data_IF_464168819145
#
_entry.id   IF_464168819145
#
_cell.length_a   1.000
_cell.length_b   1.000
_cell.length_c   1.000
_cell.angle_alpha   90.00
_cell.angle_beta   90.00
_cell.angle_gamma   90.00
#
_symmetry.space_group_name_H-M   'P 1'
#
loop_
_entity.id
_entity.type
_entity.pdbx_description
1 polymer ?
#
# COMPACT_ATOMS: atom_id res chain seq x y z
N UNK A 1 8.48 23.30 3.70
CA UNK A 1 7.80 21.41 3.63
C UNK A 1 8.20 20.51 4.52
N UNK A 2 8.14 19.37 5.25
CA UNK A 2 8.75 18.55 5.32
C UNK A 2 8.96 17.45 4.25
N UNK A 3 10.09 16.73 4.14
CA UNK A 3 9.91 15.78 2.75
C UNK A 3 10.72 14.97 3.03
N UNK A 4 10.25 14.24 4.39
CA UNK A 4 10.98 12.58 4.79
C UNK A 4 10.32 11.82 4.48
N UNK A 5 9.35 12.02 4.65
CA UNK A 5 8.36 10.93 4.44
C UNK A 5 8.21 10.35 2.47
N UNK A 6 8.14 11.89 1.91
CA UNK A 6 8.25 11.34 0.45
C UNK A 6 9.91 10.91 0.31
N UNK A 7 10.63 11.58 0.43
CA UNK A 7 12.41 11.07 0.52
C UNK A 7 12.01 9.29 0.94
N UNK A 8 12.04 9.09 1.98
CA UNK A 8 11.57 7.75 2.47
C UNK A 8 11.08 6.60 1.34
N UNK A 9 9.55 7.35 0.92
CA UNK A 9 9.29 6.49 -0.08
C UNK A 9 9.62 6.58 -1.52
N UNK A 10 10.07 7.55 -2.18
CA UNK A 10 11.30 7.45 -2.98
C UNK A 10 12.31 6.70 -3.06
N UNK A 11 12.65 6.58 -1.91
CA UNK A 11 13.97 5.40 -1.71
C UNK A 11 13.85 4.26 -1.53
N UNK A 12 12.79 3.83 -1.05
CA UNK A 12 12.24 2.71 -1.12
C UNK A 12 11.48 2.04 -2.41
N UNK A 13 10.60 2.68 -3.27
CA UNK A 13 10.61 2.73 -4.24
C UNK A 13 11.98 2.33 -5.44
N UNK A 14 12.96 3.41 -5.72
CA UNK A 14 14.43 3.24 -6.68
C UNK A 14 14.52 1.92 -6.18
N UNK A 15 14.84 1.71 -4.31
CA UNK A 15 15.51 0.26 -4.16
C UNK A 15 14.78 -0.80 -4.60
N UNK A 16 13.61 -0.79 -4.43
CA UNK A 16 12.72 -1.95 -5.29
C UNK A 16 13.01 -2.28 -7.04
N UNK A 17 12.90 -1.07 -6.95
CA UNK A 17 13.15 -0.99 -9.10
C UNK A 17 14.63 -1.50 -9.61
N UNK A 18 15.29 -1.48 -8.41
CA UNK A 18 16.85 -1.70 -8.55
C UNK A 18 17.49 -3.05 -8.03
N UNK A 19 16.81 -3.40 -7.14
CA UNK A 19 16.79 -4.64 -6.46
C UNK A 19 16.31 -6.02 -7.06
N UNK A 20 14.71 -5.52 -7.30
CA UNK A 20 13.89 -6.81 -7.69
C UNK A 20 13.65 -6.88 -9.31
N UNK A 21 13.97 -5.91 -9.78
CA UNK A 21 14.09 -5.67 -11.41
C UNK A 21 12.68 -6.04 -11.70
N UNK A 22 11.46 -5.26 -11.12
CA UNK A 22 9.92 -5.98 -11.50
C UNK A 22 9.75 -5.32 -12.86
N UNK A 23 8.96 -6.66 -13.93
CA UNK A 23 8.67 -6.17 -14.72
C UNK A 23 7.27 -5.62 -14.67
N UNK A 24 6.50 -5.63 -13.58
CA UNK A 24 5.04 -4.95 -13.42
C UNK A 24 5.35 -4.36 -11.88
N UNK A 25 5.06 -2.72 -11.42
CA UNK A 25 4.44 -2.30 -10.98
C UNK A 25 3.07 -2.24 -10.54
N UNK A 26 2.46 -1.90 -9.34
CA UNK A 26 1.06 -1.48 -9.14
C UNK A 26 1.18 -1.45 -7.79
N UNK A 27 0.38 0.32 -7.09
CA UNK A 27 0.22 0.74 -5.84
C UNK A 27 -0.98 0.32 -5.16
N UNK A 28 -1.62 0.55 -4.27
CA UNK A 28 -2.72 0.85 -3.28
C UNK A 28 -3.03 1.51 -2.10
N UNK A 29 -4.23 2.39 -2.18
CA UNK A 29 -3.99 3.30 -1.32
C UNK A 29 -5.03 2.86 -0.54
N UNK A 30 -5.56 3.51 1.11
CA UNK A 30 -6.37 3.92 1.39
C UNK A 30 -7.39 5.07 1.28
N UNK A 31 -8.77 4.61 1.09
CA UNK A 31 -9.84 6.22 0.75
C UNK A 31 -9.89 6.90 1.71
N UNK A 32 -10.15 7.76 2.12
CA UNK A 32 -10.87 8.54 3.29
C UNK A 32 -12.17 7.97 3.23
N UNK A 33 -12.85 7.79 4.53
CA UNK A 33 -14.27 7.12 5.30
C UNK A 33 -13.73 5.89 6.20
N UNK A 34 -14.87 5.40 6.52
CA UNK A 34 -14.89 3.97 7.77
C UNK A 34 -15.07 2.99 6.31
N UNK A 35 -13.94 1.96 6.44
CA UNK A 35 -14.02 0.67 5.95
C UNK A 35 -14.74 0.09 6.60
N UNK A 36 -15.50 -1.03 5.94
CA UNK A 36 -16.60 -1.99 6.66
C UNK A 36 -16.18 -2.69 7.89
N UNK A 37 -14.98 -2.99 7.69
CA UNK A 37 -14.02 -3.24 9.54
C UNK A 37 -14.54 -2.17 10.41
N UNK A 38 -14.44 -1.06 10.20
CA UNK A 38 -14.59 0.30 11.23
C UNK A 38 -16.14 0.16 11.47
N UNK A 39 -16.71 0.31 10.48
CA UNK A 39 -18.48 -0.17 10.73
C UNK A 39 -18.88 -1.18 11.48
N UNK A 40 -18.22 -2.24 11.65
CA UNK A 40 -18.27 -3.33 12.15
C UNK A 40 -17.82 -3.71 13.36
N UNK A 41 -16.51 -2.72 13.74
CA UNK A 41 -15.61 -2.72 15.07
C UNK A 41 -15.34 -1.27 15.42
N UNK A 42 -16.43 -0.82 15.77
CA UNK A 42 -16.71 0.87 16.38
C UNK A 42 -15.49 1.00 17.64
N UNK A 43 -15.33 -0.32 18.36
CA UNK A 43 -14.62 -0.02 19.70
C UNK A 43 -13.15 -0.06 19.90
N UNK A 44 -12.70 -0.05 18.48
CA UNK A 44 -10.81 -0.63 18.25
C UNK A 44 -10.44 0.58 18.19
N UNK A 45 -10.93 1.56 17.16
CA UNK A 45 -9.74 2.91 16.85
C UNK A 45 -9.93 3.85 17.88
N UNK A 46 -9.57 3.50 18.98
CA UNK A 46 -9.42 4.46 19.88
C UNK A 46 -8.34 4.69 20.63
N UNK A 47 -7.02 4.82 19.90
CA UNK A 47 -5.65 5.01 20.66
C UNK A 47 -4.47 5.35 18.94
N UNK A 48 -4.65 5.23 18.03
CA UNK A 48 -4.02 6.04 17.48
C UNK A 48 -3.53 7.29 17.30
N UNK A 49 -2.52 7.65 17.89
CA UNK A 49 -2.15 9.43 18.26
C UNK A 49 -2.39 9.96 16.42
N UNK A 50 -2.80 11.34 17.11
CA UNK A 50 -3.08 11.98 15.22
C UNK A 50 -1.87 12.29 15.01
N UNK A 51 -1.67 11.77 13.74
CA UNK A 51 -0.79 12.00 12.58
C UNK A 51 -0.54 13.42 12.69
N UNK A 52 0.82 13.72 12.84
CA UNK A 52 1.00 15.45 12.81
C UNK A 52 0.72 15.41 11.31
N UNK A 53 0.62 16.59 10.92
CA UNK A 53 -0.13 17.58 10.13
C UNK A 53 0.79 17.68 8.96
N UNK A 54 2.00 18.08 8.79
CA UNK A 54 3.14 17.71 8.36
C UNK A 54 3.36 16.83 7.53
N UNK A 55 3.10 15.29 8.47
CA UNK A 55 3.07 14.13 7.95
C UNK A 55 2.07 13.92 6.68
N UNK A 56 0.96 14.47 7.29
CA UNK A 56 -0.45 14.12 6.19
C UNK A 56 -0.63 14.70 4.83
N UNK A 57 0.42 15.67 5.15
CA UNK A 57 0.49 16.80 4.05
C UNK A 57 1.49 16.05 2.61
N UNK A 58 2.64 15.38 3.44
CA UNK A 58 3.50 14.43 2.23
C UNK A 58 2.84 13.10 2.20
N UNK A 59 2.05 12.30 2.80
CA UNK A 59 1.39 11.13 2.47
C UNK A 59 -0.09 11.84 1.54
N UNK A 60 0.04 12.76 1.61
CA UNK A 60 -1.59 12.92 0.16
C UNK A 60 -0.71 13.35 -1.21
N UNK A 61 0.82 13.37 -1.32
CA UNK A 61 1.39 13.67 -2.17
C UNK A 61 1.93 12.20 -3.00
N UNK A 62 1.81 10.94 -2.20
CA UNK A 62 2.34 9.67 -3.04
C UNK A 62 1.78 9.57 -4.25
N UNK A 63 0.06 9.54 -4.43
CA UNK A 63 -0.20 9.56 -5.30
C UNK A 63 0.78 10.36 -6.79
N UNK A 64 0.73 10.98 -6.37
CA UNK A 64 1.81 12.39 -7.45
C UNK A 64 2.79 11.65 -8.20
N UNK A 65 3.79 11.36 -7.03
CA UNK A 65 4.46 10.68 -6.88
C UNK A 65 4.65 9.16 -7.89
N UNK A 66 3.47 8.52 -7.35
CA UNK A 66 3.29 6.73 -8.41
C UNK A 66 2.98 6.84 -9.58
N UNK A 67 2.42 7.88 -9.76
CA UNK A 67 1.90 8.45 -11.34
C UNK A 67 3.17 8.89 -12.08
N UNK A 68 4.30 9.82 -11.43
CA UNK A 68 5.51 10.16 -12.32
C UNK A 68 6.08 9.28 -12.82
N UNK A 69 6.02 8.35 -11.63
CA UNK A 69 6.82 6.67 -12.30
C UNK A 69 6.16 5.80 -13.07
N UNK A 70 4.72 6.41 -13.81
CA UNK A 70 3.92 5.48 -14.33
C UNK A 70 2.86 4.03 -13.90
N UNK A 71 3.65 4.20 -12.10
CA UNK A 71 2.59 3.24 -11.26
C UNK A 71 1.33 3.05 -11.15
N UNK A 72 0.37 2.50 -11.63
CA UNK A 72 -0.89 2.59 -11.91
C UNK A 72 -1.64 2.32 -10.23
N UNK A 73 -2.15 3.02 -9.83
CA UNK A 73 -2.61 2.98 -8.06
C UNK A 73 -3.88 3.17 -8.36
N UNK A 74 -4.38 1.98 -7.27
CA UNK A 74 -6.02 1.29 -7.29
C UNK A 74 -6.48 1.49 -5.51
N UNK A 75 -7.31 1.73 -5.31
CA UNK A 75 -8.35 2.23 -4.49
C UNK A 75 -9.73 1.72 -4.67
N UNK A 76 -10.26 1.29 -3.53
CA UNK A 76 -11.75 0.99 -3.42
C UNK A 76 -12.01 1.59 -1.93
N UNK A 77 -13.60 2.54 -2.20
CA UNK A 77 -14.07 2.83 -1.12
C UNK A 77 -14.71 1.90 -0.25
N UNK A 78 -14.49 1.80 1.31
CA UNK A 78 -14.84 1.12 2.35
C UNK A 78 -14.04 0.02 2.30
N UNK A 79 -12.77 -0.07 1.69
CA UNK A 79 -12.31 -1.38 1.91
C UNK A 79 -10.83 -1.13 2.11
N UNK A 80 -9.55 -1.07 2.72
CA UNK A 80 -8.19 -0.64 3.10
C UNK A 80 -7.60 -0.85 1.77
N UNK A 81 -6.06 -0.91 2.05
CA UNK A 81 -5.40 -0.99 0.84
C UNK A 81 -5.11 -2.31 0.99
N UNK A 82 -4.93 -3.25 2.39
CA UNK A 82 -4.71 -4.32 2.11
C UNK A 82 -5.53 -5.10 1.32
N UNK A 83 -7.04 -5.32 1.43
CA UNK A 83 -7.73 -5.43 0.87
C UNK A 83 -7.48 -5.48 -0.95
N UNK A 84 -7.56 -4.52 -1.18
CA UNK A 84 -7.04 -3.98 -2.46
C UNK A 84 -5.91 -5.24 -3.14
N UNK A 85 -4.64 -5.10 -2.61
CA UNK A 85 -3.44 -5.84 -2.39
C UNK A 85 -3.93 -7.22 -2.61
N UNK A 86 -4.78 -8.13 -1.38
CA UNK A 86 -5.14 -8.92 -1.58
C UNK A 86 -6.12 -9.42 -2.52
N UNK A 87 -7.09 -8.78 -3.49
CA UNK A 87 -8.06 -8.65 -4.27
C UNK A 87 -7.15 -9.47 -5.58
N UNK A 88 -5.87 -8.35 -6.07
CA UNK A 88 -5.17 -8.16 -7.41
C UNK A 88 -4.41 -9.84 -6.85
N UNK A 89 -4.13 -10.02 -5.82
CA UNK A 89 -3.00 -11.36 -5.31
C UNK A 89 -4.05 -12.39 -6.26
N UNK A 90 -4.58 -12.51 -5.61
CA UNK A 90 -6.08 -13.42 -5.71
C UNK A 90 -6.70 -13.37 -7.03
N UNK A 91 -6.69 -12.46 -7.94
CA UNK A 91 -6.44 -12.38 -9.29
C UNK A 91 -5.51 -13.36 -10.35
N UNK A 92 -4.32 -12.56 -9.83
CA UNK A 92 -3.22 -13.37 -10.45
C UNK A 92 -2.54 -14.60 -9.96
N UNK A 93 -2.69 -15.12 -8.65
CA UNK A 93 -1.83 -16.24 -8.54
C UNK A 93 -1.74 -17.56 -9.10
N UNK A 94 -2.65 -17.65 -10.06
CA UNK A 94 -2.95 -18.80 -10.85
C UNK A 94 -2.17 -18.85 -12.19
N UNK A 95 -1.37 -17.87 -12.24
CA UNK A 95 -0.77 -17.35 -13.60
C UNK A 95 1.14 -18.29 -12.94
N UNK A 96 0.82 -19.20 -13.69
CA UNK A 96 2.43 -19.85 -13.64
C UNK A 96 3.72 -19.32 -13.35
N UNK A 97 3.80 -18.25 -14.68
CA UNK A 97 4.81 -17.35 -14.76
C UNK A 97 4.74 -16.13 -14.04
N UNK A 98 4.30 -15.92 -13.26
CA UNK A 98 4.32 -14.86 -12.24
C UNK A 98 4.67 -15.48 -11.17
N UNK A 99 5.67 -14.24 -10.62
CA UNK A 99 6.05 -14.20 -8.63
C UNK A 99 5.40 -12.94 -8.75
N UNK A 100 4.83 -13.32 -7.34
CA UNK A 100 4.37 -11.66 -6.58
C UNK A 100 4.85 -11.66 -5.22
N UNK A 101 5.47 -9.82 -5.23
CA UNK A 101 6.14 -9.84 -4.05
C UNK A 101 5.23 -8.75 -3.59
N UNK A 102 4.67 -8.71 -2.33
CA UNK A 102 4.13 -7.71 -1.11
C UNK A 102 5.27 -6.76 -0.40
N UNK A 103 5.18 -5.38 -1.37
CA UNK A 103 5.99 -4.13 -0.30
C UNK A 103 5.11 -3.59 0.60
N UNK A 104 5.21 -4.05 1.98
CA UNK A 104 4.25 -3.18 3.01
C UNK A 104 5.29 -3.11 3.98
N UNK A 105 4.89 -1.72 4.65
CA UNK A 105 5.43 -1.60 6.57
C UNK A 105 4.38 -2.07 7.26
N UNK A 106 3.52 -2.86 6.71
CA UNK A 106 2.13 -3.36 7.81
C UNK A 106 2.38 -4.79 8.07
N UNK A 107 2.52 -4.91 9.05
CA UNK A 107 2.45 -6.71 9.25
C UNK A 107 1.29 -7.35 8.70
N UNK A 108 -0.07 -6.66 8.45
CA UNK A 108 -1.16 -7.32 8.32
C UNK A 108 -1.29 -7.97 6.95
N UNK A 109 -0.43 -7.59 6.27
CA UNK A 109 0.02 -8.35 4.71
C UNK A 109 0.59 -9.47 4.61
N UNK A 110 1.43 -9.82 5.87
CA UNK A 110 1.92 -11.85 5.82
C UNK A 110 0.81 -12.88 6.00
N UNK A 111 -0.64 -12.06 6.05
CA UNK A 111 -2.12 -12.78 5.97
C UNK A 111 -2.43 -12.93 4.09
N UNK A 112 -1.51 -12.44 3.37
CA UNK A 112 -1.95 -12.47 1.91
C UNK A 112 -0.12 -13.77 1.20
N UNK A 113 0.62 -14.04 2.21
CA UNK A 113 1.43 -15.49 1.56
C UNK A 113 1.31 -16.40 1.64
N UNK A 114 1.45 -16.95 0.62
CA UNK A 114 1.15 -18.49 -0.03
C UNK A 114 2.01 -19.16 0.31
N UNK A 115 2.72 -19.87 0.61
CA UNK A 115 4.32 -20.64 0.38
C UNK A 115 5.08 -20.09 1.94
N UNK A 116 5.76 -21.03 1.93
CA UNK A 116 7.13 -20.21 2.63
C UNK A 116 8.72 -19.79 2.34
N UNK A 117 8.56 -18.45 1.90
CA UNK A 117 9.55 -17.59 1.87
C UNK A 117 9.58 -16.44 2.20
#
# INVERSE_FOLDING_TARGET
MPTGALYGLLSMLVKIINDLRPDYIAAAVDLPGDTFRDVAYKAYKGTRAKTEDALVLQIKRTPDVLEAFGIPVYSCAGFEADDVIGTIVEQVKKKKDLEVIIASGDKDALQLIEGSR
#
